data_IF_739317755046
#
_entry.id   IF_739317755046
#
_cell.length_a   1.000
_cell.length_b   1.000
_cell.length_c   1.000
_cell.angle_alpha   90.00
_cell.angle_beta   90.00
_cell.angle_gamma   90.00
#
_symmetry.space_group_name_H-M   'P 1'
#
loop_
_entity.id
_entity.type
_entity.pdbx_description
1 polymer ?
#
# COMPACT_ATOMS: atom_id res chain seq x y z
N UNK A 1 -7.00 2.30 10.29
CA UNK A 1 -7.57 2.00 8.86
C UNK A 1 -7.89 3.01 8.12
N UNK A 2 -7.48 2.99 7.05
CA UNK A 2 -7.73 3.87 5.58
C UNK A 2 -8.89 3.69 5.06
N UNK A 3 -9.72 4.85 4.58
CA UNK A 3 -10.79 5.14 4.62
C UNK A 3 -11.17 5.74 3.61
N UNK A 4 -12.27 5.80 2.83
CA UNK A 4 -12.60 7.11 1.78
C UNK A 4 -12.46 7.97 2.15
N UNK A 5 -12.14 9.16 1.28
CA UNK A 5 -11.94 10.27 2.16
C UNK A 5 -10.64 10.80 2.94
N UNK A 6 -9.75 9.81 3.62
CA UNK A 6 -8.90 9.63 3.75
C UNK A 6 -7.67 10.88 3.23
N UNK A 7 -7.26 11.58 4.24
CA UNK A 7 -5.94 12.46 3.30
C UNK A 7 -4.72 11.91 3.48
N UNK A 8 -3.71 10.74 2.82
CA UNK A 8 -2.97 10.23 2.85
C UNK A 8 -1.69 11.16 2.39
N UNK A 9 -0.66 10.51 3.10
CA UNK A 9 0.87 11.80 2.66
C UNK A 9 1.99 10.71 1.90
N UNK A 10 1.86 10.88 0.67
CA UNK A 10 3.22 9.82 0.20
C UNK A 10 4.73 10.51 0.92
N UNK A 11 5.60 9.48 0.03
CA UNK A 11 6.59 9.49 0.29
C UNK A 11 7.80 10.95 -0.21
N UNK A 12 7.05 11.90 -1.06
CA UNK A 12 7.13 12.78 -1.62
C UNK A 12 6.46 13.94 -0.68
N UNK A 13 5.98 13.43 -0.04
CA UNK A 13 5.18 14.85 1.05
C UNK A 13 3.58 15.04 0.55
N UNK A 14 3.46 14.94 -0.57
CA UNK A 14 1.95 15.07 -1.80
C UNK A 14 1.17 14.66 -1.05
N UNK A 15 -0.08 15.40 -0.41
CA UNK A 15 -1.44 14.59 -0.64
C UNK A 15 -1.96 13.93 -1.43
N UNK A 16 -2.64 12.85 -1.33
CA UNK A 16 -3.78 12.36 -2.11
C UNK A 16 -5.25 12.30 -1.50
N UNK A 17 -6.60 12.03 -1.95
CA UNK A 17 -7.52 11.81 -1.40
C UNK A 17 -7.59 10.73 -1.62
N UNK A 18 -8.27 9.33 -0.86
CA UNK A 18 -8.54 7.93 -1.29
C UNK A 18 -10.10 8.39 -2.12
N UNK A 19 -9.99 7.91 -2.96
CA UNK A 19 -11.26 7.86 -3.65
C UNK A 19 -11.83 6.19 -3.44
N UNK A 20 -10.98 5.14 -3.13
CA UNK A 20 -11.62 3.33 -3.24
C UNK A 20 -10.56 2.75 -2.05
N UNK A 21 -11.94 2.09 -1.69
CA UNK A 21 -10.52 1.25 -1.29
C UNK A 21 -11.15 -0.42 -1.15
N UNK A 22 -10.03 -1.29 -1.58
CA UNK A 22 -10.39 -2.71 -1.83
C UNK A 22 -9.73 -3.13 -0.78
N UNK A 23 -9.62 -4.05 -0.33
CA UNK A 23 -8.99 -5.04 0.75
C UNK A 23 -9.29 -6.52 -0.09
N UNK A 24 -7.56 -7.13 -0.32
CA UNK A 24 -7.29 -8.31 -0.42
C UNK A 24 -6.52 -9.32 0.36
N UNK A 25 -5.76 -10.08 -0.05
CA UNK A 25 -5.22 -11.20 0.52
C UNK A 25 -4.14 -10.73 1.16
N UNK A 26 -3.01 -9.44 0.60
CA UNK A 26 -1.96 -9.58 1.00
C UNK A 26 -2.03 -8.15 1.16
N UNK A 27 -3.09 -7.83 1.18
CA UNK A 27 -3.01 -5.72 1.10
C UNK A 27 -4.03 -5.16 0.95
N UNK A 28 -3.83 -3.92 1.17
CA UNK A 28 -4.81 -3.12 0.49
C UNK A 28 -4.48 -1.99 -0.38
N UNK A 29 -5.42 -2.30 -1.14
CA UNK A 29 -5.92 -1.27 -3.02
C UNK A 29 -6.20 0.15 -2.29
N UNK A 30 -5.98 0.69 -3.05
CA UNK A 30 -6.64 2.31 -2.82
C UNK A 30 -6.79 2.82 -4.31
N UNK A 31 -7.43 3.49 -5.06
CA UNK A 31 -7.38 4.47 -5.32
C UNK A 31 -7.42 6.01 -4.71
N UNK A 32 -6.58 6.86 -4.60
CA UNK A 32 -6.65 7.75 -4.81
C UNK A 32 -6.95 9.31 -5.59
N UNK A 33 -7.01 10.56 -5.24
CA UNK A 33 -6.73 11.42 -6.24
C UNK A 33 -5.80 12.52 -5.69
N UNK A 34 -4.56 12.62 -6.38
CA UNK A 34 -3.43 13.78 -6.18
C UNK A 34 -4.23 15.29 -6.72
N UNK A 35 -4.42 16.02 -6.94
CA UNK A 35 -5.51 17.21 -7.09
C UNK A 35 -6.01 17.14 -7.80
N UNK A 36 -5.72 17.55 -9.43
CA UNK A 36 -6.93 16.34 -10.53
C UNK A 36 -6.07 15.10 -11.31
N UNK A 37 -6.04 14.45 -10.74
CA UNK A 37 -4.36 13.32 -10.91
C UNK A 37 -5.26 11.85 -10.81
N UNK A 38 -6.66 11.03 -10.81
CA UNK A 38 -6.38 10.11 -10.71
C UNK A 38 -4.95 8.71 -10.59
N UNK A 39 -4.57 8.45 -9.30
CA UNK A 39 -3.97 7.52 -8.93
C UNK A 39 -4.46 6.36 -8.25
N UNK A 40 -2.98 5.38 -7.70
CA UNK A 40 -3.38 3.87 -6.88
C UNK A 40 -2.06 3.52 -6.05
N UNK A 41 -2.54 2.98 -4.86
CA UNK A 41 -1.79 2.75 -3.92
C UNK A 41 -2.10 1.38 -3.44
N UNK A 42 -1.03 0.49 -3.66
CA UNK A 42 -1.38 -1.05 -3.18
C UNK A 42 -0.48 -1.23 -1.54
N UNK A 43 -0.78 -1.06 -0.59
CA UNK A 43 -0.55 -1.28 0.86
C UNK A 43 -0.13 -2.84 1.34
N UNK A 44 1.28 -3.59 1.07
CA UNK A 44 1.36 -4.92 1.53
C UNK A 44 0.78 -5.08 3.30
N UNK A 45 0.64 -6.07 3.77
CA UNK A 45 0.96 -6.24 4.84
C UNK A 45 2.00 -6.58 5.76
N UNK A 46 2.99 -7.23 5.20
CA UNK A 46 4.15 -7.74 5.30
C UNK A 46 5.07 -6.19 4.75
N UNK A 47 5.32 -5.20 4.01
CA UNK A 47 6.11 -4.51 3.29
C UNK A 47 5.87 -3.34 4.95
N UNK A 48 7.62 -3.47 5.55
CA UNK A 48 7.47 -2.18 6.30
C UNK A 48 7.68 -0.90 5.85
N UNK A 49 7.42 0.31 6.79
CA UNK A 49 7.82 1.32 6.03
C UNK A 49 9.39 1.64 5.22
N UNK A 50 9.51 1.96 4.33
CA UNK A 50 10.94 2.04 3.63
C UNK A 50 11.01 3.18 2.91
N UNK A 51 12.71 3.46 2.65
CA UNK A 51 13.14 4.63 1.71
C UNK A 51 12.09 4.02 0.28
N UNK A 52 12.38 5.61 -0.63
CA UNK A 52 11.90 5.45 -1.13
C UNK A 52 12.58 4.80 -2.62
N UNK A 53 12.23 3.94 -3.48
CA UNK A 53 13.28 2.85 -4.57
C UNK A 53 12.48 2.85 -6.01
N UNK A 54 12.84 2.77 -6.65
CA UNK A 54 12.26 3.03 -7.76
C UNK A 54 12.66 0.93 -8.72
N UNK A 55 11.50 1.10 -9.48
CA UNK A 55 12.14 -0.28 -9.91
C UNK A 55 12.43 -1.25 -9.31
N UNK A 56 11.36 -1.80 -8.26
CA UNK A 56 11.70 -2.51 -6.94
C UNK A 56 10.69 -3.90 -7.53
N UNK A 57 11.65 -5.13 -8.00
CA UNK A 57 11.01 -6.13 -8.74
C UNK A 57 10.13 -5.99 -9.43
N UNK A 58 9.00 -6.34 -9.47
CA UNK A 58 8.03 -5.87 -10.70
C UNK A 58 6.99 -4.57 -10.02
N UNK A 59 7.27 -4.00 -9.29
CA UNK A 59 6.58 -2.84 -8.66
C UNK A 59 7.53 -1.51 -8.98
N UNK A 60 7.11 -0.13 -9.99
CA UNK A 60 7.63 1.40 -10.41
C UNK A 60 8.17 1.72 -9.48
N UNK A 61 7.33 1.42 -8.19
CA UNK A 61 7.83 2.23 -7.10
C UNK A 61 7.66 1.44 -5.36
N UNK A 62 8.38 1.83 -4.77
CA UNK A 62 8.00 0.99 -3.18
C UNK A 62 8.62 2.77 -2.43
N UNK A 63 8.11 2.84 -1.27
CA UNK A 63 7.60 3.67 -0.82
C UNK A 63 7.60 3.62 0.60
N UNK A 64 6.89 4.77 1.15
CA UNK A 64 6.39 5.12 2.69
C UNK A 64 5.18 5.91 2.51
N UNK A 65 4.02 5.77 3.02
CA UNK A 65 2.55 6.45 3.10
C UNK A 65 2.54 6.78 4.41
N UNK A 66 1.90 8.17 4.56
CA UNK A 66 2.00 8.59 6.37
C UNK A 66 0.21 8.93 6.14
N UNK A 67 -0.30 7.81 7.03
CA UNK A 67 -2.02 8.04 7.31
C UNK A 67 -2.27 9.37 7.95
N UNK A 68 -3.29 9.69 8.35
CA UNK A 68 -3.83 10.50 8.83
C UNK A 68 -3.46 10.52 10.63
N UNK A 69 -3.72 8.93 10.94
CA UNK A 69 -3.35 8.88 12.14
C UNK A 69 -1.38 9.38 12.40
N UNK A 70 -0.98 9.60 11.36
CA UNK A 70 0.54 9.53 11.58
C UNK A 70 1.35 8.69 11.85
N UNK A 71 0.69 7.11 11.57
CA UNK A 71 1.15 6.43 11.26
C UNK A 71 1.75 5.95 9.79
N UNK A 72 3.12 5.41 9.86
CA UNK A 72 3.46 5.42 8.69
C UNK A 72 3.33 3.54 8.22
N UNK A 73 3.34 3.78 7.03
CA UNK A 73 2.97 2.22 6.01
C UNK A 73 4.11 1.95 4.94
N UNK A 74 4.39 0.62 4.83
CA UNK A 74 5.23 0.78 3.57
C UNK A 74 4.42 0.81 2.38
N UNK A 75 4.27 1.15 1.12
CA UNK A 75 3.42 1.10 0.14
C UNK A 75 4.34 0.54 -1.26
N UNK A 76 3.79 0.17 -2.28
CA UNK A 76 3.79 0.19 -3.69
C UNK A 76 3.11 0.63 -4.44
N UNK A 77 3.50 1.58 -5.15
CA UNK A 77 2.57 2.49 -5.81
C UNK A 77 3.13 2.81 -7.51
N UNK A 78 1.99 2.85 -8.19
CA UNK A 78 2.34 2.71 -9.92
C UNK A 78 1.88 3.74 -10.54
N UNK A 79 1.71 4.04 -12.00
CA UNK A 79 1.12 5.45 -12.51
C UNK A 79 0.64 4.88 -13.30
N UNK A 80 -0.65 5.46 -13.73
CA UNK A 80 -1.54 5.12 -14.53
C UNK A 80 -1.20 4.88 -16.16
N UNK A 81 -0.05 4.97 -16.14
CA UNK A 81 0.80 4.78 -17.42
C UNK A 81 1.25 3.00 -17.19
N UNK A 82 1.40 2.39 -15.74
CA UNK A 82 2.13 0.90 -15.87
C UNK A 82 1.13 -0.01 -16.58
N UNK A 83 1.95 -0.68 -17.08
CA UNK A 83 1.43 -1.46 -18.12
C UNK A 83 1.97 -2.86 -17.89
N UNK A 84 1.45 -3.93 -17.50
CA UNK A 84 -0.29 -3.78 -17.73
C UNK A 84 -0.70 -3.05 -16.50
N UNK A 85 -1.98 -2.03 -16.77
CA UNK A 85 -2.91 -1.42 -15.57
C UNK A 85 -2.89 -2.49 -14.57
N UNK A 86 -2.76 -1.54 -13.19
CA UNK A 86 -3.33 -2.51 -12.24
C UNK A 86 -4.52 -2.07 -11.70
N UNK A 87 -5.49 -2.67 -11.79
CA UNK A 87 -7.05 -2.17 -11.60
C UNK A 87 -7.58 -2.30 -10.21
N UNK A 88 -7.11 -3.32 -9.96
CA UNK A 88 -7.91 -3.98 -8.69
C UNK A 88 -6.97 -4.84 -7.96
N UNK A 89 -7.75 -4.91 -6.34
CA UNK A 89 -6.93 -5.57 -5.66
C UNK A 89 -6.31 -6.93 -5.81
N UNK A 90 -7.11 -7.77 -6.57
CA UNK A 90 -7.01 -8.96 -7.18
C UNK A 90 -5.36 -9.03 -8.13
N UNK A 91 -5.11 -7.64 -9.02
CA UNK A 91 -3.99 -7.78 -10.29
C UNK A 91 -3.08 -7.31 -8.93
N UNK A 92 -2.97 -6.53 -8.25
CA UNK A 92 -1.93 -6.41 -6.80
C UNK A 92 -1.97 -7.64 -6.15
N UNK A 93 -2.55 -8.37 -5.68
CA UNK A 93 -2.16 -9.40 -4.67
C UNK A 93 -1.66 -10.36 -5.82
N UNK A 94 -1.88 -10.62 -7.03
CA UNK A 94 -1.13 -11.62 -8.03
C UNK A 94 0.13 -11.04 -8.32
N UNK A 95 0.07 -10.13 -8.48
CA UNK A 95 1.89 -9.41 -8.31
C UNK A 95 2.54 -9.74 -7.16
N UNK A 96 1.88 -9.00 -6.40
CA UNK A 96 2.49 -9.63 -4.87
C UNK A 96 3.27 -10.63 -4.43
N UNK A 97 2.43 -11.61 -4.99
CA UNK A 97 2.99 -13.20 -4.85
C UNK A 97 3.76 -13.04 -5.89
N UNK A 98 4.21 -12.90 -6.93
CA UNK A 98 5.48 -12.99 -7.72
C UNK A 98 6.21 -11.99 -6.78
N UNK A 99 6.05 -11.43 -6.55
CA UNK A 99 7.44 -10.18 -5.90
C UNK A 99 7.87 -11.09 -4.33
N UNK A 100 6.82 -11.52 -3.68
CA UNK A 100 7.48 -12.77 -2.55
C UNK A 100 8.51 -13.21 -3.22
N UNK A 101 8.04 -14.61 -4.29
CA UNK A 101 8.60 -16.02 -4.55
C UNK A 101 9.82 -15.04 -5.00
N UNK A 102 10.44 -13.85 -6.04
CA UNK A 102 11.27 -13.54 -6.52
C UNK A 102 12.34 -12.84 -5.01
N UNK A 103 11.88 -12.48 -3.91
CA UNK A 103 12.36 -12.18 -2.77
C UNK A 103 12.87 -13.11 -2.07
N UNK A 104 12.31 -14.27 -2.37
CA UNK A 104 12.71 -15.54 -1.56
C UNK A 104 13.79 -16.44 -2.17
N UNK A 105 14.10 -16.42 -3.36
CA UNK A 105 14.84 -16.74 -4.93
C UNK A 105 16.10 -15.94 -4.42
N UNK A 106 15.84 -14.60 -4.26
CA UNK A 106 17.17 -13.69 -3.68
C UNK A 106 17.50 -13.73 -2.83
N UNK A 107 17.32 -14.82 -1.52
CA UNK A 107 17.80 -14.30 -0.27
C UNK A 107 16.94 -13.01 0.58
N UNK A 108 16.47 -12.34 -0.07
CA UNK A 108 15.50 -11.24 0.97
C UNK A 108 13.80 -12.23 1.36
N UNK A 109 14.26 -11.84 2.91
CA UNK A 109 12.99 -12.29 3.73
C UNK A 109 12.36 -10.63 4.23
N UNK A 110 11.55 -10.21 4.56
CA UNK A 110 10.88 -9.35 5.30
C UNK A 110 10.50 -10.10 6.90
N UNK A 111 10.91 -9.31 7.49
CA UNK A 111 10.92 -9.85 8.92
C UNK A 111 9.22 -9.57 9.01
N UNK A 112 8.70 -11.24 9.60
CA UNK A 112 7.31 -11.02 9.75
C UNK A 112 7.12 -10.32 11.03
N UNK A 113 7.00 -9.15 11.00
CA UNK A 113 6.09 -8.20 12.29
C UNK A 113 4.83 -8.12 11.99
N UNK A 114 4.28 -9.81 12.43
CA UNK A 114 3.02 -9.66 12.64
C UNK A 114 2.63 -8.86 13.58
N UNK A 115 2.28 -7.61 12.74
CA UNK A 115 1.50 -6.86 13.38
C UNK A 115 0.02 -7.25 12.64
N UNK A 116 -0.22 -7.89 13.56
CA UNK A 116 -1.62 -8.67 14.09
C UNK A 116 -2.95 -7.19 13.47
N UNK A 117 -3.48 -7.23 12.51
CA UNK A 117 -3.97 -6.15 11.79
C UNK A 117 -5.53 -6.36 12.71
N UNK A 118 -5.42 -7.39 13.71
CA UNK A 118 -7.02 -7.23 14.62
C UNK A 118 -6.19 -6.46 15.83
N UNK A 119 -5.51 -5.86 16.05
CA UNK A 119 -5.38 -4.75 16.93
C UNK A 119 -5.18 -2.98 15.90
N UNK A 120 -5.46 -3.33 15.08
CA UNK A 120 -6.12 -1.96 13.93
C UNK A 120 -7.66 -2.05 13.65
N UNK A 121 -7.85 -3.40 14.27
CA UNK A 121 -9.53 -3.18 14.15
C UNK A 121 -10.44 -3.06 15.20
N UNK A 122 -9.76 -3.05 16.16
CA UNK A 122 -10.65 -3.09 17.48
C UNK A 122 -11.19 -1.61 18.05
N UNK A 123 -10.20 -0.77 17.93
CA UNK A 123 -10.65 0.76 18.38
C UNK A 123 -11.51 1.44 18.26
N UNK A 124 -12.40 1.01 17.26
CA UNK A 124 -13.88 1.98 17.36
C UNK A 124 -15.06 1.37 18.50
N UNK A 125 -14.77 0.60 19.53
CA UNK A 125 -16.32 -0.26 20.02
C UNK A 125 -16.46 0.45 21.56
N UNK A 126 -16.02 1.69 21.72
CA UNK A 126 -15.59 1.95 23.45
C UNK A 126 -15.55 3.58 23.99
N UNK A 127 -16.39 4.07 22.56
CA UNK A 127 -17.75 5.37 22.90
C UNK A 127 -18.73 4.93 22.71
N UNK A 128 -19.26 4.76 23.44
CA UNK A 128 -20.91 4.90 23.73
C UNK A 128 -21.44 5.46 25.09
#
# INVERSE_FOLDING_TARGET
MIAVGDEIKNCHGNISVVTEVQVGKYGIFIREQFEHIEGWAYFPYELPPCKSTDDWYNWRHRGTTTLPSGVKVGDVCGSHFDTPKLDSVVDCDERWEHTILAMEAAGTTFPIQSIILEELMDRRSDHK
#
